data_IF_945567368902
#
_entry.id   IF_945567368902
#
_cell.length_a   1.000
_cell.length_b   1.000
_cell.length_c   1.000
_cell.angle_alpha   90.00
_cell.angle_beta   90.00
_cell.angle_gamma   90.00
#
_symmetry.space_group_name_H-M   'P 1'
#
loop_
_entity.id
_entity.type
_entity.pdbx_description
1 polymer ?
#
# COMPACT_ATOMS: atom_id res chain seq x y z
N UNK A 1 9.67 -10.88 -27.82
CA UNK A 1 7.82 -10.49 -27.84
C UNK A 1 8.44 -10.28 -26.10
N UNK A 2 7.65 -8.98 -25.77
CA UNK A 2 7.72 -8.21 -24.09
C UNK A 2 6.72 -9.20 -23.70
N UNK A 3 7.57 -9.25 -22.38
CA UNK A 3 7.26 -10.27 -21.51
C UNK A 3 5.77 -9.57 -20.85
N UNK A 4 4.74 -10.03 -20.73
CA UNK A 4 3.19 -9.42 -20.30
C UNK A 4 3.40 -9.07 -18.62
N UNK A 5 3.49 -7.71 -18.61
CA UNK A 5 3.57 -6.94 -16.74
C UNK A 5 2.10 -7.42 -15.99
N UNK A 6 2.55 -8.73 -15.70
CA UNK A 6 1.71 -9.46 -14.60
C UNK A 6 1.43 -8.52 -12.91
N UNK A 7 2.68 -8.17 -12.71
CA UNK A 7 2.59 -7.81 -11.45
C UNK A 7 3.06 -6.33 -11.67
N UNK A 8 2.76 -5.47 -10.93
CA UNK A 8 3.02 -3.99 -10.97
C UNK A 8 3.49 -3.67 -9.62
N UNK A 9 4.12 -2.15 -9.33
CA UNK A 9 4.67 -2.09 -7.72
C UNK A 9 3.87 -0.88 -7.92
N UNK A 10 3.18 -0.40 -6.75
CA UNK A 10 2.38 0.61 -5.94
C UNK A 10 3.25 1.43 -5.12
N UNK A 11 3.29 2.41 -4.94
CA UNK A 11 3.96 3.36 -3.90
C UNK A 11 2.63 4.16 -2.85
N UNK A 12 2.33 4.35 -1.85
CA UNK A 12 1.26 5.22 -1.29
C UNK A 12 2.35 6.07 -0.18
N UNK A 13 2.36 6.92 -0.19
CA UNK A 13 3.05 7.99 1.24
C UNK A 13 1.84 9.08 1.92
N UNK A 14 2.14 9.20 3.16
CA UNK A 14 1.29 9.88 3.76
C UNK A 14 1.69 10.32 5.26
N UNK A 15 1.41 11.34 5.58
CA UNK A 15 2.11 11.90 6.56
C UNK A 15 1.88 11.27 7.82
N UNK A 16 2.68 10.57 8.74
CA UNK A 16 2.97 10.28 9.90
C UNK A 16 2.47 11.65 11.50
N UNK A 17 2.03 11.11 12.20
CA UNK A 17 1.88 12.03 13.24
C UNK A 17 3.07 11.99 14.16
N UNK A 18 3.38 13.49 15.07
CA UNK A 18 4.34 13.91 15.52
C UNK A 18 4.39 13.31 16.44
N UNK A 19 5.86 12.94 17.21
CA UNK A 19 6.02 12.18 18.53
C UNK A 19 6.19 11.02 18.80
N UNK A 20 6.12 10.48 17.52
CA UNK A 20 6.07 8.93 17.74
C UNK A 20 8.13 8.13 17.18
N UNK A 21 8.18 6.90 17.25
CA UNK A 21 9.65 6.31 17.06
C UNK A 21 9.93 6.55 15.52
N UNK A 22 8.54 6.54 14.62
CA UNK A 22 8.36 6.08 13.30
C UNK A 22 8.56 7.70 12.52
N UNK A 23 7.78 8.86 13.11
CA UNK A 23 8.18 10.23 12.40
C UNK A 23 9.59 10.52 12.53
N UNK A 24 10.29 10.12 13.71
CA UNK A 24 11.63 10.51 13.91
C UNK A 24 12.82 10.09 13.03
N UNK A 25 12.23 8.78 12.52
CA UNK A 25 12.84 8.19 11.48
C UNK A 25 12.73 8.57 10.59
N UNK A 26 11.22 8.30 9.25
CA UNK A 26 10.76 8.25 8.87
C UNK A 26 9.49 9.68 8.74
N UNK A 27 9.62 10.81 7.92
CA UNK A 27 8.92 11.74 7.89
C UNK A 27 7.74 11.22 7.04
N UNK A 28 7.34 10.40 6.78
CA UNK A 28 5.91 10.25 6.37
C UNK A 28 5.72 7.98 6.00
N UNK A 29 5.05 7.20 5.84
CA UNK A 29 4.60 6.21 6.10
C UNK A 29 4.84 6.08 4.68
N UNK A 30 5.66 5.20 3.79
CA UNK A 30 5.71 4.44 2.66
C UNK A 30 4.99 3.16 3.04
N UNK A 31 3.78 3.15 1.95
CA UNK A 31 3.72 1.57 1.42
C UNK A 31 3.60 1.08 0.40
N UNK A 32 4.17 -0.20 -0.06
CA UNK A 32 4.81 -0.64 -1.15
C UNK A 32 4.28 -1.84 -1.17
N UNK A 33 3.19 -1.76 -2.46
CA UNK A 33 2.26 -3.23 -3.11
C UNK A 33 2.69 -3.67 -4.02
N UNK A 34 3.42 -4.87 -4.60
CA UNK A 34 3.41 -5.83 -5.90
C UNK A 34 1.75 -5.95 -5.86
N UNK A 35 1.71 -5.58 -7.30
CA UNK A 35 -0.24 -6.37 -7.62
C UNK A 35 0.23 -6.76 -8.67
N UNK A 36 -0.81 -8.11 -8.81
CA UNK A 36 -1.14 -8.57 -9.87
C UNK A 36 -2.44 -8.13 -10.51
N UNK A 37 -1.78 -7.65 -11.50
CA UNK A 37 -3.01 -6.79 -12.52
C UNK A 37 -4.30 -7.63 -12.43
N UNK A 38 -4.58 -8.97 -13.44
CA UNK A 38 -5.59 -9.25 -13.82
C UNK A 38 -6.25 -9.80 -12.44
N UNK A 39 -6.04 -10.20 -11.71
CA UNK A 39 -6.54 -10.90 -9.74
C UNK A 39 -6.78 -9.55 -9.09
N UNK A 40 -6.16 -8.28 -9.03
CA UNK A 40 -6.28 -7.11 -7.83
C UNK A 40 -5.30 -7.62 -6.86
N UNK A 41 -4.49 -9.23 -6.54
CA UNK A 41 -4.11 -9.75 -5.58
C UNK A 41 -2.70 -9.09 -4.92
N UNK A 42 -2.77 -8.63 -4.09
CA UNK A 42 -1.72 -7.90 -3.29
C UNK A 42 -0.47 -9.40 -3.08
N UNK A 43 0.27 -9.31 -4.06
CA UNK A 43 1.68 -10.40 -3.85
C UNK A 43 2.47 -9.64 -2.69
N UNK A 44 2.84 -8.75 -2.59
CA UNK A 44 4.15 -8.50 -1.95
C UNK A 44 3.60 -7.23 -1.10
N UNK A 45 4.37 -6.83 0.17
CA UNK A 45 3.72 -5.56 0.79
C UNK A 45 4.70 -5.16 1.46
N UNK A 46 5.22 -4.08 1.43
CA UNK A 46 6.02 -3.62 3.30
C UNK A 46 5.61 -2.24 3.02
N UNK A 47 6.43 -1.50 4.23
CA UNK A 47 6.44 -0.36 5.01
C UNK A 47 7.04 0.62 5.81
N UNK A 48 7.13 1.61 5.67
CA UNK A 48 8.10 2.64 6.82
C UNK A 48 8.01 2.38 7.94
N UNK A 49 8.08 1.24 8.87
CA UNK A 49 7.54 1.56 10.42
C UNK A 49 8.76 1.37 11.31
N UNK A 50 8.92 1.97 12.27
CA UNK A 50 10.35 2.10 13.35
C UNK A 50 10.41 0.07 13.53
N UNK A 51 9.10 -0.73 13.62
CA UNK A 51 10.12 -1.79 14.31
C UNK A 51 9.45 -2.92 13.23
N UNK A 52 10.47 -3.79 12.89
CA UNK A 52 9.97 -5.24 12.17
C UNK A 52 8.81 -5.83 12.38
N UNK A 53 8.39 -5.85 13.67
CA UNK A 53 7.40 -6.48 14.05
C UNK A 53 5.86 -6.01 13.34
N UNK A 54 6.18 -4.44 13.54
CA UNK A 54 4.69 -3.70 12.72
C UNK A 54 5.09 -4.01 11.45
N UNK A 55 6.07 -3.85 10.67
CA UNK A 55 5.89 -4.13 9.59
C UNK A 55 5.61 -4.91 9.00
N UNK A 56 6.03 -6.16 9.22
CA UNK A 56 5.71 -7.46 9.41
C UNK A 56 4.16 -8.08 9.44
N UNK A 57 3.54 -7.54 9.98
CA UNK A 57 2.22 -7.43 10.83
C UNK A 57 1.54 -6.78 9.59
N UNK A 58 1.47 -5.59 9.16
CA UNK A 58 0.99 -5.01 8.16
C UNK A 58 1.59 -5.47 7.14
N UNK A 59 2.20 -5.86 6.65
CA UNK A 59 2.40 -6.91 5.05
C UNK A 59 1.84 -8.17 4.94
N UNK A 60 1.92 -9.32 6.46
CA UNK A 60 1.13 -10.43 6.44
C UNK A 60 -0.35 -9.64 5.95
N UNK A 61 -0.79 -8.87 7.01
CA UNK A 61 -2.39 -8.73 6.66
C UNK A 61 -2.64 -8.24 5.44
N UNK A 62 -1.99 -7.61 4.72
CA UNK A 62 -2.31 -7.16 2.70
C UNK A 62 -1.65 -7.84 2.30
N UNK A 63 -1.50 -8.65 2.28
CA UNK A 63 -0.94 -9.88 1.38
C UNK A 63 -2.04 -10.61 1.18
N UNK A 64 -2.63 -11.42 -0.66
CA UNK A 64 -3.39 -12.21 -0.45
C UNK A 64 -4.79 -11.46 -0.45
N UNK A 65 -4.67 -10.41 -0.02
CA UNK A 65 -6.26 -9.56 -0.20
C UNK A 65 -5.82 -8.55 -1.62
N UNK A 66 -7.29 -8.64 -2.40
CA UNK A 66 -7.59 -8.65 -3.59
C UNK A 66 -8.31 -7.15 -3.68
N UNK A 67 -7.53 -6.39 -4.50
CA UNK A 67 -7.96 -4.74 -4.90
C UNK A 67 -9.01 -4.66 -5.93
N UNK A 68 -9.26 -5.75 -6.60
CA UNK A 68 -10.18 -6.07 -7.86
C UNK A 68 -11.67 -5.39 -7.33
N UNK A 69 -12.55 -5.26 -6.35
CA UNK A 69 -13.99 -5.08 -5.71
C UNK A 69 -13.70 -3.63 -4.91
N UNK A 70 -12.48 -2.82 -5.18
CA UNK A 70 -12.12 -1.96 -4.18
C UNK A 70 -11.38 -2.26 -3.28
N UNK A 71 -11.04 -1.26 -2.17
CA UNK A 71 -9.83 -1.31 -0.84
C UNK A 71 -10.45 -1.90 0.19
N UNK A 72 -11.67 -1.33 0.44
CA UNK A 72 -12.65 -1.70 1.57
C UNK A 72 -12.51 -2.74 2.47
N UNK A 73 -11.84 -4.19 1.63
CA UNK A 73 -11.63 -5.16 2.71
C UNK A 73 -10.46 -4.84 3.47
N UNK A 74 -9.43 -4.54 2.53
CA UNK A 74 -8.03 -4.36 3.34
C UNK A 74 -8.22 -3.09 3.90
N UNK A 75 -9.23 -1.96 3.57
CA UNK A 75 -8.71 -1.04 5.00
C UNK A 75 -9.21 -1.37 5.60
N UNK A 76 -10.45 -1.78 6.18
CA UNK A 76 -10.99 -2.49 7.27
C UNK A 76 -10.29 -3.70 8.16
N UNK A 77 -9.17 -4.08 7.29
CA UNK A 77 -8.31 -5.30 8.21
C UNK A 77 -7.16 -4.88 9.03
N UNK A 78 -6.73 -3.52 8.05
CA UNK A 78 -5.49 -2.51 8.79
C UNK A 78 -6.54 -2.05 9.94
N UNK A 79 -7.72 -1.41 9.59
CA UNK A 79 -8.76 -0.76 11.12
C UNK A 79 -8.56 -1.36 12.01
N UNK A 80 -8.63 -2.94 11.93
CA UNK A 80 -8.69 -3.73 13.17
C UNK A 80 -7.67 -4.70 13.34
N UNK A 81 -6.66 -4.65 12.70
CA UNK A 81 -5.39 -5.23 12.97
C UNK A 81 -3.94 -4.33 13.80
N UNK A 82 -4.47 -2.97 13.65
CA UNK A 82 -3.07 -1.86 14.04
C UNK A 82 -3.94 -1.07 14.58
N UNK A 83 -3.63 -1.19 15.89
CA UNK A 83 -4.19 -0.51 17.05
C UNK A 83 -2.73 0.82 17.31
N UNK A 84 -2.11 1.38 15.74
CA UNK A 84 -1.17 2.06 16.53
C UNK A 84 -1.63 3.59 15.64
N UNK A 85 -0.37 4.35 16.49
CA UNK A 85 -0.69 6.03 15.92
C UNK A 85 -0.48 6.20 14.51
N UNK A 86 0.25 5.48 13.54
CA UNK A 86 0.46 5.60 12.19
C UNK A 86 -0.69 5.04 11.73
N UNK A 87 -1.74 4.26 12.46
CA UNK A 87 -3.12 3.88 11.46
C UNK A 87 -3.20 4.52 10.15
N UNK A 88 -3.81 6.06 10.65
CA UNK A 88 -4.45 6.90 9.62
C UNK A 88 -3.80 7.16 8.55
N UNK A 89 -2.41 7.55 8.59
CA UNK A 89 -1.50 7.31 7.32
C UNK A 89 -1.21 6.10 6.87
N UNK A 90 -1.08 4.96 7.41
CA UNK A 90 -1.47 3.45 6.58
C UNK A 90 -2.92 3.49 5.75
N UNK A 91 -3.65 3.84 6.57
CA UNK A 91 -4.97 3.41 5.44
C UNK A 91 -5.14 4.65 4.57
N UNK A 92 -4.71 5.73 4.91
CA UNK A 92 -4.17 7.40 3.41
C UNK A 92 -3.35 6.65 2.44
N UNK A 93 -2.23 6.08 3.04
CA UNK A 93 -1.35 5.35 1.79
C UNK A 93 -1.72 3.90 0.42
N UNK A 94 -2.76 3.34 1.90
CA UNK A 94 -3.51 2.47 1.01
C UNK A 94 -4.66 3.41 0.27
N UNK A 95 -5.32 3.75 0.62
CA UNK A 95 -6.05 4.88 -0.73
C UNK A 95 -4.97 5.09 -1.86
N UNK A 96 -4.08 6.44 -1.69
CA UNK A 96 -3.20 6.60 -2.77
C UNK A 96 -3.05 5.48 -3.38
N UNK A 97 -2.74 4.02 -3.12
CA UNK A 97 -2.10 3.12 -3.88
C UNK A 97 -3.11 2.58 -4.71
N UNK A 98 -4.46 2.24 -3.86
CA UNK A 98 -5.76 1.80 -4.94
C UNK A 98 -6.01 2.93 -5.90
N UNK A 99 -6.04 4.32 -5.74
CA UNK A 99 -6.27 5.45 -6.74
C UNK A 99 -5.66 4.86 -8.23
N UNK A 100 -3.80 4.98 -8.01
CA UNK A 100 -2.91 4.46 -8.71
C UNK A 100 -3.00 3.12 -9.34
N UNK A 101 -3.58 2.07 -8.62
CA UNK A 101 -3.97 0.66 -9.59
C UNK A 101 -5.45 0.95 -10.47
N UNK A 102 -6.24 1.74 -9.83
CA UNK A 102 -7.05 2.15 -10.59
C UNK A 102 -7.09 2.95 -11.67
N UNK A 103 -6.14 3.66 -11.67
CA UNK A 103 -5.82 4.70 -12.94
C UNK A 103 -5.02 3.52 -13.81
N UNK A 104 -4.00 3.04 -13.43
CA UNK A 104 -2.93 2.20 -14.16
C UNK A 104 -4.34 1.07 -14.90
N UNK A 105 -4.91 0.45 -13.89
CA UNK A 105 -6.11 -0.57 -14.94
C UNK A 105 -6.95 -0.04 -16.17
N UNK A 106 -7.45 1.42 -15.69
CA UNK A 106 -7.81 2.09 -16.63
C UNK A 106 -6.88 2.88 -17.97
N UNK A 107 -5.78 2.83 -17.73
CA UNK A 107 -5.05 3.44 -18.91
C UNK A 107 -5.12 4.98 -18.89
N UNK A 108 -5.32 5.49 -17.46
CA UNK A 108 -5.25 6.59 -17.33
C UNK A 108 -4.07 7.34 -16.17
N UNK A 109 -3.12 5.86 -16.19
CA UNK A 109 -2.02 6.44 -15.54
C UNK A 109 -0.80 7.44 -16.25
N UNK A 110 -0.43 8.29 -15.47
CA UNK A 110 0.75 9.47 -16.08
C UNK A 110 1.78 8.74 -16.65
N UNK A 111 1.99 8.68 -18.25
CA UNK A 111 3.55 8.16 -18.68
C UNK A 111 3.95 9.38 -18.67
N UNK A 112 5.30 8.84 -18.00
CA UNK A 112 6.57 9.89 -18.24
C UNK A 112 7.64 10.16 -18.90
N UNK A 113 7.55 8.92 -19.94
CA UNK A 113 8.14 8.54 -20.76
C UNK A 113 7.41 9.16 -22.29
N UNK A 114 6.96 10.80 -22.56
CA UNK A 114 6.75 11.55 -23.42
C UNK A 114 7.51 12.52 -23.68
#
# INVERSE_FOLDING_TARGET
MEKPIKHVLFSGYAKLPTGITASEMYKVIGLILVIDIDTGEIIEADCTLATHVARRHVSLMLVGQSLKNGPDQALRLIDQVYQGSAKKAIITALRIIYDKYRSFKEGTAPSILD
#
